data_IF_146106521970
#
_entry.id   IF_146106521970
#
_cell.length_a   1.000
_cell.length_b   1.000
_cell.length_c   1.000
_cell.angle_alpha   90.00
_cell.angle_beta   90.00
_cell.angle_gamma   90.00
#
_symmetry.space_group_name_H-M   'P 1'
#
loop_
_entity.id
_entity.type
_entity.pdbx_description
1 polymer ?
#
# COMPACT_ATOMS: atom_id res chain seq x y z
N UNK A 1 -13.07 13.25 -7.56
CA UNK A 1 -12.20 13.08 -6.78
C UNK A 1 -11.97 12.42 -5.66
N UNK A 2 -11.97 11.48 -5.89
CA UNK A 2 -12.59 10.16 -4.42
C UNK A 2 -11.14 9.44 -4.63
N UNK A 3 -10.21 9.44 -3.85
CA UNK A 3 -8.65 8.88 -4.09
C UNK A 3 -9.03 7.84 -2.77
N UNK A 4 -8.67 6.52 -3.21
CA UNK A 4 -8.20 5.50 -1.78
C UNK A 4 -7.04 5.17 -0.99
N UNK A 5 -6.60 6.08 0.04
CA UNK A 5 -5.76 5.35 1.01
C UNK A 5 -5.82 3.74 1.34
N UNK A 6 -4.82 3.33 1.29
CA UNK A 6 -5.11 2.20 1.82
C UNK A 6 -4.01 1.89 2.95
N UNK A 7 -4.19 1.47 3.83
CA UNK A 7 -3.47 1.05 5.31
C UNK A 7 -3.32 -0.58 5.07
N UNK A 8 -2.13 -1.32 5.53
CA UNK A 8 -1.72 -2.43 5.67
C UNK A 8 -1.10 -2.31 7.17
N UNK A 9 -1.71 -2.79 8.34
CA UNK A 9 -1.86 -2.79 9.43
C UNK A 9 -0.71 -4.70 9.72
N UNK A 10 0.50 -4.88 9.60
CA UNK A 10 1.23 -5.99 9.83
C UNK A 10 1.71 -6.30 11.39
N UNK A 11 0.53 -7.38 11.70
CA UNK A 11 0.52 -7.58 12.91
C UNK A 11 1.53 -8.70 13.38
N UNK A 12 2.26 -7.85 14.79
CA UNK A 12 2.76 -8.76 14.91
C UNK A 12 2.61 -9.28 16.85
N UNK A 13 1.61 -10.06 16.96
CA UNK A 13 1.65 -11.18 18.04
C UNK A 13 2.96 -11.78 18.75
N UNK A 14 3.61 -11.38 19.47
CA UNK A 14 4.63 -11.86 20.27
C UNK A 14 3.95 -11.31 21.77
N UNK A 15 2.83 -12.22 22.24
CA UNK A 15 2.43 -12.54 23.93
C UNK A 15 1.91 -13.13 24.32
N UNK A 16 2.27 -14.32 25.13
CA UNK A 16 1.80 -15.53 25.14
C UNK A 16 2.28 -16.83 24.39
N UNK A 17 2.84 -17.44 24.70
CA UNK A 17 3.50 -18.47 25.78
C UNK A 17 4.69 -19.18 25.24
N UNK A 18 5.19 -19.25 26.00
CA UNK A 18 6.86 -20.06 25.60
C UNK A 18 6.21 -21.39 25.77
N UNK A 19 6.16 -21.94 25.09
CA UNK A 19 6.29 -23.35 24.22
C UNK A 19 7.34 -24.01 23.24
N UNK A 20 7.68 -23.98 23.36
CA UNK A 20 8.82 -25.02 22.60
C UNK A 20 8.46 -25.60 21.34
N UNK A 21 8.22 -24.34 20.00
CA UNK A 21 7.84 -24.77 18.67
C UNK A 21 9.05 -25.14 17.91
N UNK A 22 9.09 -26.12 17.34
CA UNK A 22 10.36 -26.62 16.59
C UNK A 22 10.48 -25.60 15.10
N UNK A 23 11.22 -25.04 14.85
CA UNK A 23 11.94 -23.99 14.24
C UNK A 23 10.89 -24.46 12.28
N UNK A 24 10.35 -26.03 11.73
CA UNK A 24 9.95 -26.13 10.93
C UNK A 24 8.47 -25.68 10.70
N UNK A 25 7.29 -25.32 12.04
CA UNK A 25 6.11 -25.30 12.07
C UNK A 25 5.34 -23.73 12.36
N UNK A 26 6.27 -22.51 12.34
CA UNK A 26 5.76 -21.34 12.82
C UNK A 26 4.52 -21.17 11.48
N UNK A 27 3.34 -21.11 11.99
CA UNK A 27 2.45 -20.54 10.65
C UNK A 27 2.87 -19.27 10.43
N UNK A 28 2.86 -19.01 9.09
CA UNK A 28 2.67 -18.07 7.90
C UNK A 28 1.70 -16.83 8.72
N UNK A 29 2.62 -15.79 9.70
CA UNK A 29 1.89 -14.95 10.33
C UNK A 29 0.89 -13.75 9.21
N UNK A 30 -0.50 -14.22 8.38
CA UNK A 30 -1.09 -13.72 7.86
C UNK A 30 -1.21 -11.79 7.96
N UNK A 31 -1.13 -11.21 7.29
CA UNK A 31 -1.04 -9.60 7.52
C UNK A 31 -2.70 -9.15 7.42
N UNK A 32 -2.91 -8.21 8.36
CA UNK A 32 -4.25 -7.69 8.71
C UNK A 32 -4.76 -6.23 7.63
N UNK A 33 -4.89 -6.79 6.86
CA UNK A 33 -5.12 -5.21 5.83
C UNK A 33 -6.45 -4.41 5.80
N UNK A 34 -6.41 -3.49 6.30
CA UNK A 34 -7.27 -2.25 6.19
C UNK A 34 -7.20 -0.95 5.03
N UNK A 35 -8.23 -1.35 4.24
CA UNK A 35 -8.91 -0.05 3.46
C UNK A 35 -9.42 0.94 3.77
N UNK A 36 -8.82 2.04 3.89
CA UNK A 36 -9.81 3.37 3.54
C UNK A 36 -9.77 4.05 2.40
N UNK A 37 -11.17 4.14 2.26
CA UNK A 37 -11.99 4.34 0.97
C UNK A 37 -12.53 6.06 1.22
N UNK A 38 -12.68 6.90 0.34
CA UNK A 38 -13.65 8.04 0.02
C UNK A 38 -13.14 9.25 -0.37
N UNK A 39 -13.67 10.10 -0.38
CA UNK A 39 -13.39 11.36 -1.30
C UNK A 39 -12.32 12.16 -0.97
N UNK A 40 -11.32 13.21 -1.94
CA UNK A 40 -10.52 13.80 -1.58
C UNK A 40 -11.06 14.36 -0.56
N UNK A 41 -10.15 15.11 0.49
CA UNK A 41 -10.22 15.99 1.55
C UNK A 41 -10.71 15.18 3.00
N UNK A 42 -11.62 14.11 2.53
CA UNK A 42 -12.79 13.26 3.49
C UNK A 42 -12.24 12.93 4.87
N UNK A 43 -10.91 13.44 4.79
CA UNK A 43 -9.82 13.07 6.31
C UNK A 43 -9.26 11.62 6.31
N UNK A 44 -9.03 10.90 5.50
CA UNK A 44 -8.46 9.33 5.37
C UNK A 44 -7.66 9.43 5.49
N UNK A 45 -6.50 10.73 5.26
CA UNK A 45 -5.01 10.47 5.79
C UNK A 45 -4.94 11.13 7.13
N UNK A 46 -5.51 11.18 7.57
CA UNK A 46 -6.10 11.46 9.23
C UNK A 46 -6.01 10.60 10.18
N UNK A 47 -7.42 9.82 9.27
CA UNK A 47 -8.07 8.61 10.19
C UNK A 47 -7.05 7.21 9.87
N UNK A 48 -5.86 7.25 8.88
CA UNK A 48 -5.02 6.20 8.82
C UNK A 48 -3.63 6.39 9.74
N UNK A 49 -3.62 8.11 9.86
CA UNK A 49 -2.15 8.34 11.01
C UNK A 49 -2.85 7.96 12.57
N UNK A 50 -4.54 8.73 13.10
CA UNK A 50 -5.18 7.77 14.09
C UNK A 50 -4.45 6.44 13.89
N UNK A 51 -5.46 5.41 13.01
CA UNK A 51 -5.36 4.22 13.40
C UNK A 51 -3.66 3.38 13.27
N UNK A 52 -2.26 4.17 12.50
CA UNK A 52 -1.14 4.13 12.85
C UNK A 52 -0.89 4.17 14.61
N UNK A 53 -1.10 5.25 15.13
CA UNK A 53 -0.72 6.02 16.23
C UNK A 53 -1.61 4.63 17.38
N UNK A 54 -2.22 3.86 17.01
CA UNK A 54 -3.14 3.54 17.89
C UNK A 54 -2.45 1.78 18.00
N UNK A 55 -1.01 1.60 16.64
CA UNK A 55 -0.17 0.34 16.66
C UNK A 55 0.68 0.61 17.25
N UNK A 56 1.03 1.21 18.72
CA UNK A 56 2.51 1.44 19.03
C UNK A 56 3.54 0.73 18.87
N UNK A 57 3.64 -0.85 18.77
CA UNK A 57 4.18 -2.02 19.14
C UNK A 57 4.26 -2.79 17.92
N UNK A 58 3.57 -2.65 16.95
CA UNK A 58 3.36 -3.54 15.85
C UNK A 58 3.92 -2.79 14.29
N UNK A 59 4.47 -3.78 13.40
CA UNK A 59 4.83 -2.96 11.87
C UNK A 59 3.66 -2.91 11.16
N UNK A 60 3.81 -1.31 10.98
CA UNK A 60 2.60 -1.36 10.51
C UNK A 60 3.43 -0.54 8.97
N UNK A 61 2.85 -0.95 7.87
CA UNK A 61 2.64 -0.71 6.17
C UNK A 61 1.97 -0.04 5.37
N UNK A 62 2.28 1.44 5.23
CA UNK A 62 1.28 2.35 4.71
C UNK A 62 1.57 1.70 2.90
N UNK A 63 0.21 1.95 2.08
CA UNK A 63 0.54 1.55 1.06
C UNK A 63 -0.66 2.47 0.30
N UNK A 64 0.01 3.38 -0.22
CA UNK A 64 -1.04 4.49 -0.65
C UNK A 64 -1.45 4.38 -2.51
N UNK A 65 -2.21 4.05 -2.69
CA UNK A 65 -2.49 3.65 -4.35
C UNK A 65 -2.42 4.46 -5.39
N UNK A 66 -2.26 6.01 -4.89
CA UNK A 66 -1.51 6.81 -5.81
C UNK A 66 0.10 6.59 -6.09
N UNK A 67 0.34 6.03 -5.47
CA UNK A 67 1.98 5.21 -5.89
C UNK A 67 1.70 4.32 -6.47
N UNK A 68 0.61 3.85 -7.32
CA UNK A 68 0.49 2.72 -8.60
C UNK A 68 0.15 3.66 -9.67
N UNK A 69 -0.06 5.21 -9.48
CA UNK A 69 -0.50 5.46 -11.15
C UNK A 69 0.35 5.21 -11.89
N UNK A 70 -0.29 4.80 -12.90
CA UNK A 70 0.77 4.74 -14.47
C UNK A 70 1.39 6.02 -14.83
N UNK A 71 2.62 5.76 -15.50
CA UNK A 71 3.27 7.01 -16.17
C UNK A 71 2.54 7.45 -17.17
N UNK A 72 2.16 8.49 -17.63
CA UNK A 72 2.13 9.21 -18.46
C UNK A 72 2.52 9.04 -19.73
N UNK A 73 1.92 8.48 -20.88
CA UNK A 73 3.01 8.67 -22.51
C UNK A 73 2.75 10.01 -22.51
N UNK A 74 2.92 10.61 -23.84
CA UNK A 74 3.56 11.93 -24.20
C UNK A 74 2.35 12.28 -25.01
N UNK A 75 1.32 11.68 -25.45
CA UNK A 75 -0.16 12.31 -26.44
C UNK A 75 -0.55 12.92 -25.19
N UNK A 76 -0.62 11.80 -23.74
CA UNK A 76 -1.68 11.84 -22.29
C UNK A 76 -1.07 13.17 -21.99
N UNK A 77 0.30 13.29 -21.50
CA UNK A 77 1.19 14.52 -21.42
C UNK A 77 0.77 16.06 -21.65
N UNK A 78 0.21 15.42 -23.15
CA UNK A 78 -0.26 16.99 -24.02
C UNK A 78 -1.47 17.65 -23.63
N UNK A 79 -2.30 16.11 -23.13
CA UNK A 79 -3.53 16.47 -22.62
C UNK A 79 -4.15 16.27 -21.45
N UNK A 80 -2.87 16.67 -19.91
CA UNK A 80 -2.78 16.36 -19.01
C UNK A 80 -4.22 16.54 -18.03
N UNK A 81 -4.97 17.74 -18.72
CA UNK A 81 -5.96 18.23 -17.53
C UNK A 81 -7.30 17.68 -18.22
N UNK A 82 -7.63 16.57 -19.20
CA UNK A 82 -8.35 15.81 -20.07
C UNK A 82 -8.29 14.82 -19.45
N UNK A 83 -7.39 14.01 -18.82
CA UNK A 83 -6.86 12.95 -18.17
C UNK A 83 -7.33 12.54 -16.39
N UNK A 84 -8.08 11.50 -16.86
CA UNK A 84 -8.96 11.49 -15.84
C UNK A 84 -7.97 10.04 -14.64
N UNK A 85 -7.57 11.10 -13.54
CA UNK A 85 -7.20 10.22 -12.73
C UNK A 85 -7.83 9.52 -11.76
N UNK A 86 -9.07 9.71 -11.80
CA UNK A 86 -10.34 9.41 -10.89
C UNK A 86 -10.24 7.42 -11.22
N UNK A 87 -9.93 7.52 -12.69
CA UNK A 87 -10.46 6.40 -13.30
C UNK A 87 -9.42 4.63 -13.06
N UNK A 88 -10.42 4.08 -12.78
CA UNK A 88 -9.61 2.19 -12.49
C UNK A 88 -8.07 2.55 -13.17
N UNK A 89 -8.67 2.16 -14.71
CA UNK A 89 -7.10 2.38 -15.39
C UNK A 89 -6.01 3.50 -15.71
N UNK A 90 -6.50 4.47 -14.73
CA UNK A 90 -5.20 5.54 -14.26
C UNK A 90 -4.33 4.74 -13.45
N UNK A 91 -4.50 3.63 -12.95
CA UNK A 91 -4.09 2.97 -11.40
C UNK A 91 -2.89 1.48 -12.34
N UNK A 92 -1.97 0.96 -11.84
CA UNK A 92 -1.75 -0.26 -11.68
C UNK A 92 -1.99 -1.57 -11.06
N UNK A 93 -3.33 -1.49 -11.09
CA UNK A 93 -3.91 -2.23 -10.02
C UNK A 93 -3.72 -3.78 -9.82
N UNK A 94 -3.40 -4.30 -11.25
CA UNK A 94 -2.43 -5.67 -11.41
C UNK A 94 -1.49 -6.10 -10.15
N UNK A 95 -0.70 -4.62 -10.07
CA UNK A 95 0.54 -4.50 -9.52
C UNK A 95 0.01 -4.62 -8.42
N UNK A 96 -1.20 -3.37 -8.14
CA UNK A 96 -1.54 -3.55 -6.41
C UNK A 96 -1.92 -4.56 -5.52
N UNK A 97 -2.70 -5.65 -6.91
CA UNK A 97 -3.59 -6.53 -6.30
C UNK A 97 -2.06 -8.02 -5.96
N UNK A 98 -1.13 -8.15 -6.73
CA UNK A 98 -0.17 -8.64 -6.49
C UNK A 98 0.67 -8.85 -5.77
N UNK A 99 1.08 -7.15 -5.30
CA UNK A 99 1.72 -6.80 -4.16
C UNK A 99 0.91 -7.52 -2.34
N UNK A 100 -0.50 -7.25 -2.63
CA UNK A 100 -1.46 -7.54 -1.48
C UNK A 100 -1.35 -9.10 -1.32
N UNK A 101 -1.22 -10.03 -2.48
CA UNK A 101 -1.73 -11.59 -2.57
C UNK A 101 0.23 -12.01 -2.30
N UNK A 102 1.13 -11.02 -2.66
CA UNK A 102 2.51 -11.96 -2.33
C UNK A 102 2.73 -11.40 -0.66
N UNK A 103 1.89 -10.17 -0.04
CA UNK A 103 2.01 -9.89 1.41
C UNK A 103 1.51 -10.95 2.35
N UNK A 104 0.16 -11.49 1.69
CA UNK A 104 -0.93 -12.40 2.20
C UNK A 104 0.02 -13.48 2.55
N UNK A 105 0.73 -13.85 1.47
CA UNK A 105 1.59 -15.07 1.84
C UNK A 105 2.57 -14.36 2.00
N UNK A 106 2.97 -13.93 2.88
CA UNK A 106 4.24 -13.82 3.88
C UNK A 106 5.68 -13.62 3.37
N UNK A 107 5.17 -12.85 2.27
CA UNK A 107 6.71 -12.73 1.23
C UNK A 107 6.70 -11.35 1.39
N UNK A 108 8.09 -11.02 1.35
CA UNK A 108 8.71 -9.22 0.81
C UNK A 108 8.05 -9.10 -0.66
N UNK A 109 7.46 -7.58 -0.67
CA UNK A 109 6.78 -6.89 -1.85
C UNK A 109 7.63 -6.16 -2.38
N UNK A 110 7.90 -5.57 -3.54
CA UNK A 110 8.56 -4.13 -3.77
C UNK A 110 7.15 -3.05 -4.49
N UNK A 111 7.00 -2.32 -3.65
CA UNK A 111 5.86 -1.34 -4.38
C UNK A 111 6.55 0.03 -4.49
N UNK A 112 6.28 1.21 -5.83
CA UNK A 112 6.00 2.19 -5.95
C UNK A 112 6.79 2.99 -4.68
N UNK A 113 7.79 4.06 -5.10
CA UNK A 113 8.29 4.65 -4.42
C UNK A 113 7.43 5.41 -3.63
N UNK A 114 6.96 6.57 -4.68
CA UNK A 114 6.22 7.53 -5.00
C UNK A 114 6.09 7.63 -6.67
N UNK A 115 4.90 8.75 -6.79
CA UNK A 115 4.27 8.97 -8.04
C UNK A 115 5.00 10.67 -8.23
N UNK A 116 5.31 11.14 -8.95
CA UNK A 116 5.91 12.47 -9.04
C UNK A 116 4.50 12.99 -9.96
N UNK A 117 3.79 13.64 -9.29
CA UNK A 117 2.63 14.16 -9.97
C UNK A 117 3.35 15.53 -10.93
N UNK A 118 4.15 16.24 -11.23
CA UNK A 118 4.50 17.40 -11.46
C UNK A 118 5.18 17.01 -12.95
N UNK A 119 6.13 15.45 -12.88
CA UNK A 119 6.41 14.83 -14.03
C UNK A 119 5.50 13.14 -14.86
N UNK A 120 4.56 13.45 -14.01
CA UNK A 120 3.61 12.27 -14.01
C UNK A 120 4.05 10.87 -14.58
N UNK A 121 5.24 10.84 -13.48
CA UNK A 121 6.27 9.35 -13.77
C UNK A 121 6.06 8.97 -12.07
N UNK A 122 6.40 7.10 -12.10
CA UNK A 122 7.02 7.06 -10.92
C UNK A 122 8.07 6.98 -10.84
N UNK A 123 8.58 6.71 -9.31
CA UNK A 123 10.13 7.24 -9.09
C UNK A 123 10.98 6.24 -8.95
N UNK A 124 11.92 5.97 -8.97
CA UNK A 124 12.66 4.78 -9.05
C UNK A 124 13.57 4.67 -8.19
N UNK A 125 14.29 4.26 -7.08
CA UNK A 125 13.94 2.43 -7.34
C UNK A 125 12.83 2.40 -6.47
N UNK A 126 11.77 1.18 -7.30
CA UNK A 126 10.72 0.61 -5.92
C UNK A 126 11.45 0.54 -4.60
N UNK A 127 10.53 0.68 -3.59
CA UNK A 127 10.83 0.11 -2.16
C UNK A 127 10.56 -1.09 -1.93
N UNK A 128 11.91 -2.08 -1.25
CA UNK A 128 11.22 -3.22 -0.76
C UNK A 128 10.95 -2.92 0.32
N UNK A 129 9.51 -4.24 0.72
CA UNK A 129 9.14 -3.74 2.21
C UNK A 129 8.96 -5.69 2.27
N UNK A 130 9.60 -5.71 3.60
CA UNK A 130 9.53 -7.10 4.25
C UNK A 130 8.50 -7.43 5.30
N UNK A 131 8.17 -8.91 5.35
CA UNK A 131 7.42 -9.20 6.73
C UNK A 131 8.00 -9.64 7.67
#
# INVERSE_FOLDING_TARGET
METLDMVVALRNHSSLQENVIHEQDVPLKVPFIIGVAGGTASGKTEVCSTIISEFHNQRVLVINQESFYLPLHNDQLERVHEYNFDHPDAFDLELLLSCLETLRGGQPISIPNNYDLRRHKSLEPMRVVGS
#
